data_IF_837133964383
#
_entry.id   IF_837133964383
#
_cell.length_a   1.000
_cell.length_b   1.000
_cell.length_c   1.000
_cell.angle_alpha   90.00
_cell.angle_beta   90.00
_cell.angle_gamma   90.00
#
_symmetry.space_group_name_H-M   'P 1'
#
loop_
_entity.id
_entity.type
_entity.pdbx_description
1 polymer ?
#
# COMPACT_ATOMS: atom_id res chain seq x y z
N UNK A 1 -18.79 -15.66 -15.56
CA UNK A 1 -17.53 -16.10 -16.17
C UNK A 1 -16.45 -15.12 -14.87
N UNK A 2 -16.05 -16.54 -13.86
CA UNK A 2 -15.00 -16.17 -12.77
C UNK A 2 -13.64 -16.50 -13.71
N UNK A 3 -13.35 -15.26 -14.48
CA UNK A 3 -11.86 -15.50 -15.23
C UNK A 3 -10.61 -15.09 -14.01
N UNK A 4 -9.69 -16.23 -13.53
CA UNK A 4 -8.67 -16.30 -13.39
C UNK A 4 -7.53 -15.53 -12.38
N UNK A 5 -8.27 -15.65 -11.85
CA UNK A 5 -6.94 -14.45 -10.22
C UNK A 5 -6.08 -14.91 -10.44
N UNK A 6 -6.28 -16.73 -10.19
CA UNK A 6 -5.19 -17.48 -9.60
C UNK A 6 -3.43 -17.28 -9.47
N UNK A 7 -3.38 -15.98 -9.60
CA UNK A 7 -1.82 -15.95 -9.90
C UNK A 7 -1.06 -14.14 -9.20
N UNK A 8 -2.24 -13.82 -9.08
CA UNK A 8 -2.60 -12.14 -8.55
C UNK A 8 -2.83 -11.76 -6.89
N UNK A 9 -1.61 -11.12 -6.12
CA UNK A 9 -2.16 -11.20 -4.95
C UNK A 9 -2.63 -10.11 -4.74
N UNK A 10 -4.36 -9.92 -4.56
CA UNK A 10 -5.28 -8.54 -4.03
C UNK A 10 -4.61 -8.62 -2.53
N UNK A 11 -4.15 -6.61 -2.59
CA UNK A 11 -3.82 -6.38 -0.86
C UNK A 11 -5.42 -5.32 -1.24
N UNK A 12 -6.15 -5.04 -0.35
CA UNK A 12 -7.04 -4.70 0.38
C UNK A 12 -6.16 -3.50 1.11
N UNK A 13 -5.90 -1.99 0.73
CA UNK A 13 -5.71 -1.02 1.97
C UNK A 13 -7.07 0.04 1.91
N UNK A 14 -7.39 -0.15 3.03
CA UNK A 14 -8.52 0.74 3.34
C UNK A 14 -8.00 2.40 3.07
N UNK A 15 -8.26 3.45 3.26
CA UNK A 15 -8.34 4.67 3.73
C UNK A 15 -7.45 5.31 4.71
N UNK A 16 -8.58 4.51 6.03
CA UNK A 16 -8.19 4.79 7.20
C UNK A 16 -6.10 4.38 7.48
N UNK A 17 -6.38 3.07 7.20
CA UNK A 17 -4.44 2.38 7.41
C UNK A 17 -3.61 3.03 6.45
N UNK A 18 -3.96 3.46 5.24
CA UNK A 18 -3.44 4.69 4.38
C UNK A 18 -2.76 5.72 5.25
N UNK A 19 -4.43 6.66 5.68
CA UNK A 19 -3.93 7.56 6.08
C UNK A 19 -3.38 7.87 7.56
N UNK A 20 -3.60 6.67 8.39
CA UNK A 20 -2.41 6.49 9.91
C UNK A 20 -1.25 6.14 9.24
N UNK A 21 -0.59 5.34 8.44
CA UNK A 21 0.12 5.57 7.64
C UNK A 21 0.94 6.54 7.65
N UNK A 22 0.08 7.33 6.66
CA UNK A 22 1.00 8.60 6.24
C UNK A 22 0.98 9.74 7.29
N UNK A 23 0.65 9.03 8.15
CA UNK A 23 0.03 10.40 9.58
C UNK A 23 1.80 9.81 10.76
N UNK A 24 1.58 8.37 10.19
CA UNK A 24 2.46 7.80 11.36
C UNK A 24 3.88 8.49 11.91
N UNK A 25 4.33 9.13 11.17
CA UNK A 25 5.51 10.01 11.13
C UNK A 25 5.35 11.91 12.08
N UNK A 26 4.11 11.92 12.41
CA UNK A 26 3.88 12.63 13.19
C UNK A 26 3.31 13.77 11.81
N UNK A 27 2.98 14.98 12.15
CA UNK A 27 2.54 16.34 11.94
C UNK A 27 3.28 17.59 12.29
N UNK A 28 4.18 18.23 11.19
CA UNK A 28 4.00 18.79 9.97
C UNK A 28 5.01 17.55 9.12
N UNK A 29 4.33 17.11 8.14
CA UNK A 29 5.70 16.55 7.43
C UNK A 29 5.54 16.92 6.30
N UNK A 30 6.92 17.17 5.85
CA UNK A 30 6.99 17.54 4.04
C UNK A 30 6.35 16.77 3.24
N UNK A 31 6.21 17.22 1.69
CA UNK A 31 5.47 16.32 0.57
C UNK A 31 6.87 15.12 0.12
N UNK A 32 8.10 15.52 0.46
CA UNK A 32 8.94 14.29 0.40
C UNK A 32 9.31 13.24 1.98
N UNK A 33 8.51 13.44 2.60
CA UNK A 33 8.31 12.78 4.02
C UNK A 33 7.12 11.79 3.38
N UNK A 34 6.00 12.17 2.88
CA UNK A 34 5.11 11.80 2.89
C UNK A 34 5.12 10.68 1.82
N UNK A 35 6.12 11.07 0.49
CA UNK A 35 6.22 10.22 -0.38
C UNK A 35 7.39 8.74 0.16
N UNK A 36 7.96 9.34 1.28
CA UNK A 36 9.04 8.05 1.94
C UNK A 36 7.88 7.32 2.69
N UNK A 37 7.04 7.31 3.69
CA UNK A 37 6.39 6.68 4.16
C UNK A 37 5.46 6.03 3.41
N UNK A 38 5.12 7.32 2.15
CA UNK A 38 4.25 5.70 1.27
C UNK A 38 5.06 4.59 0.72
N UNK A 39 6.11 5.01 0.38
CA UNK A 39 6.71 4.21 -0.25
C UNK A 39 6.90 2.81 0.43
N UNK A 40 7.33 3.27 1.57
CA UNK A 40 7.91 2.54 3.19
C UNK A 40 6.38 1.53 3.34
N UNK A 41 4.90 2.13 3.61
CA UNK A 41 4.42 1.21 3.86
C UNK A 41 3.98 0.43 2.03
N UNK A 42 3.87 1.09 1.43
CA UNK A 42 3.71 0.09 0.07
C UNK A 42 5.08 -0.96 -0.03
N UNK A 43 6.04 -1.09 0.24
CA UNK A 43 7.24 -1.79 0.63
C UNK A 43 6.85 -2.84 1.96
N UNK A 44 6.17 -2.21 2.88
CA UNK A 44 5.77 -3.21 3.72
C UNK A 44 4.52 -3.95 3.99
N UNK A 45 3.52 -3.74 3.22
CA UNK A 45 2.31 -4.84 2.53
C UNK A 45 2.82 -5.58 1.50
N UNK A 46 3.37 -5.23 0.93
CA UNK A 46 4.24 -5.72 -0.57
C UNK A 46 5.58 -6.38 -0.46
N UNK A 47 5.79 -6.62 1.12
CA UNK A 47 7.05 -7.24 1.54
C UNK A 47 6.64 -8.83 1.58
N UNK A 48 7.97 -9.50 0.64
CA UNK A 48 7.29 -11.50 0.84
C UNK A 48 6.51 -11.43 -0.60
N UNK A 49 6.12 -10.12 -1.53
CA UNK A 49 4.93 -10.46 -2.38
C UNK A 49 6.06 -10.04 -3.77
N UNK A 50 5.43 -10.57 -4.60
CA UNK A 50 5.89 -10.59 -6.32
C UNK A 50 5.31 -9.31 -6.19
N UNK A 51 5.78 -7.69 -6.42
CA UNK A 51 5.32 -6.32 -7.19
C UNK A 51 4.79 -6.59 -8.44
N UNK A 52 5.42 -7.32 -9.13
CA UNK A 52 4.43 -7.64 -10.20
C UNK A 52 3.10 -8.16 -10.78
N UNK A 53 3.14 -9.19 -9.39
CA UNK A 53 1.52 -9.80 -9.12
C UNK A 53 1.05 -9.19 -8.01
N UNK A 54 1.17 -7.90 -7.68
CA UNK A 54 0.34 -7.02 -6.55
C UNK A 54 -0.50 -6.47 -7.05
N UNK A 55 -1.98 -6.49 -6.39
CA UNK A 55 -2.91 -5.50 -7.20
C UNK A 55 -3.79 -4.90 -5.64
N UNK A 56 -3.30 -3.49 -5.46
CA UNK A 56 -3.57 -2.45 -4.25
C UNK A 56 -5.17 -2.02 -4.94
N UNK A 57 -5.76 -2.57 -4.06
CA UNK A 57 -7.33 -1.94 -4.09
C UNK A 57 -7.71 -1.11 -2.67
N UNK A 58 -8.22 -0.02 -2.94
CA UNK A 58 -8.47 1.37 -2.35
C UNK A 58 -10.02 0.87 -1.89
N UNK A 59 -10.31 0.50 -0.74
CA UNK A 59 -11.84 1.15 0.05
C UNK A 59 -11.93 2.07 0.70
#
# INVERSE_FOLDING_TARGET
>A
VREVLSGLVKIEVKIEELRSALLKGGTPATTGELKKRLDDYLADITKGKDPSKVRIVLE
#
